data_IF_653413408291
#
_entry.id   IF_653413408291
#
_cell.length_a   1.000
_cell.length_b   1.000
_cell.length_c   1.000
_cell.angle_alpha   90.00
_cell.angle_beta   90.00
_cell.angle_gamma   90.00
#
_symmetry.space_group_name_H-M   'P 1'
#
loop_
_entity.id
_entity.type
_entity.pdbx_description
1 polymer ?
#
# COMPACT_ATOMS: atom_id res chain seq x y z
N UNK A 1 35.90 24.90 28.63
CA UNK A 1 34.35 24.96 28.97
C UNK A 1 34.01 23.57 28.66
N UNK A 2 33.68 23.00 30.03
CA UNK A 2 32.85 20.96 29.86
C UNK A 2 31.26 21.86 29.52
N UNK A 3 30.90 21.58 28.60
CA UNK A 3 29.42 21.57 28.38
C UNK A 3 28.51 20.67 28.76
N UNK A 4 27.43 21.28 29.57
CA UNK A 4 26.44 19.99 30.16
C UNK A 4 25.37 19.78 29.97
N UNK A 5 25.27 18.54 29.52
CA UNK A 5 24.28 17.31 29.07
C UNK A 5 22.90 18.00 30.08
N UNK A 6 22.18 18.07 29.06
CA UNK A 6 20.87 18.55 29.44
C UNK A 6 19.92 17.11 29.57
N UNK A 7 19.39 16.60 30.43
CA UNK A 7 19.32 15.37 30.65
C UNK A 7 17.51 15.44 30.27
N UNK A 8 17.16 14.86 28.78
CA UNK A 8 15.68 15.26 28.02
C UNK A 8 14.72 14.46 29.47
N UNK A 9 13.75 15.27 29.68
CA UNK A 9 12.40 14.24 30.52
C UNK A 9 12.14 13.40 29.54
N UNK A 10 11.83 11.78 30.35
CA UNK A 10 10.88 10.80 29.79
C UNK A 10 9.61 10.87 29.85
N UNK A 11 9.01 11.31 28.45
CA UNK A 11 7.25 11.19 28.21
C UNK A 11 6.48 10.07 28.61
N UNK A 12 7.15 8.85 28.29
CA UNK A 12 6.50 7.90 28.74
C UNK A 12 6.70 6.87 29.70
N UNK A 13 5.87 6.04 30.21
CA UNK A 13 5.75 5.13 31.23
C UNK A 13 6.65 3.99 31.41
N UNK A 14 7.18 3.94 32.27
CA UNK A 14 7.54 1.86 31.46
C UNK A 14 6.44 1.24 31.66
N UNK A 15 7.15 -0.01 31.01
CA UNK A 15 5.81 -1.08 31.15
C UNK A 15 5.77 -1.80 32.64
N UNK A 16 4.85 -2.23 32.90
CA UNK A 16 4.54 -3.35 34.01
C UNK A 16 5.51 -4.29 34.08
N UNK A 17 6.45 -4.83 34.59
CA UNK A 17 7.40 -5.56 34.77
C UNK A 17 6.17 -7.48 35.39
N UNK A 18 5.88 -8.25 34.31
CA UNK A 18 5.21 -9.45 34.77
C UNK A 18 5.94 -9.98 36.13
N UNK A 19 5.49 -10.07 37.37
CA UNK A 19 5.79 -11.08 38.18
C UNK A 19 6.69 -11.78 37.78
N UNK A 20 7.58 -12.68 38.34
CA UNK A 20 8.15 -13.68 38.30
C UNK A 20 7.78 -14.27 39.97
N UNK A 21 7.45 -15.66 39.96
CA UNK A 21 8.05 -16.26 40.46
C UNK A 21 9.17 -16.84 40.87
N UNK A 22 9.56 -16.67 41.95
CA UNK A 22 10.88 -17.74 42.97
C UNK A 22 9.99 -18.78 43.05
N UNK A 23 11.41 -19.69 43.09
CA UNK A 23 11.96 -20.95 43.76
C UNK A 23 11.89 -22.16 42.59
N UNK A 24 12.35 -23.18 42.65
CA UNK A 24 13.28 -23.88 43.38
C UNK A 24 13.74 -25.10 42.56
N UNK A 25 14.71 -25.42 42.47
CA UNK A 25 15.03 -26.95 41.81
C UNK A 25 14.63 -27.91 41.74
N UNK A 26 14.37 -28.87 40.44
CA UNK A 26 13.84 -29.99 40.38
C UNK A 26 13.54 -30.23 39.02
N UNK A 27 14.32 -31.34 38.28
CA UNK A 27 14.53 -31.65 36.80
C UNK A 27 12.50 -32.22 36.87
N UNK A 28 11.96 -32.20 35.45
CA UNK A 28 10.79 -32.93 34.42
C UNK A 28 10.03 -32.62 34.56
N UNK A 29 10.03 -32.47 32.56
CA UNK A 29 8.74 -32.57 31.84
C UNK A 29 8.63 -31.29 31.66
N UNK A 30 8.94 -30.50 30.58
CA UNK A 30 7.89 -29.70 29.72
C UNK A 30 6.78 -29.74 29.67
N UNK A 31 5.84 -29.71 30.16
CA UNK A 31 4.50 -30.02 29.47
C UNK A 31 4.12 -28.99 28.73
N UNK A 32 3.91 -29.41 27.18
CA UNK A 32 3.32 -28.50 26.00
C UNK A 32 2.22 -27.72 26.35
N UNK A 33 2.16 -26.97 26.85
CA UNK A 33 1.16 -26.02 26.52
C UNK A 33 0.22 -26.07 25.66
N UNK A 34 -1.20 -26.90 25.40
CA UNK A 34 -1.92 -27.27 24.55
C UNK A 34 -2.64 -25.70 24.16
N UNK A 35 -1.58 -25.25 23.12
CA UNK A 35 -2.67 -24.30 22.22
C UNK A 35 -4.17 -24.83 22.00
N UNK A 36 -4.94 -24.19 22.23
CA UNK A 36 -6.41 -24.63 22.05
C UNK A 36 -6.88 -23.47 20.79
N UNK A 37 -6.88 -23.72 19.31
CA UNK A 37 -7.62 -23.20 19.15
C UNK A 37 -8.92 -22.92 18.34
N UNK A 38 -9.90 -22.23 18.89
CA UNK A 38 -11.04 -22.55 18.59
C UNK A 38 -11.87 -22.35 17.24
N UNK A 39 -11.78 -23.11 16.26
CA UNK A 39 -11.93 -23.15 15.01
C UNK A 39 -13.53 -23.18 14.88
N UNK A 40 -13.99 -22.37 14.41
CA UNK A 40 -15.74 -22.40 14.04
C UNK A 40 -16.23 -23.07 12.37
N UNK A 41 -15.92 -24.50 12.65
CA UNK A 41 -17.06 -25.00 11.60
C UNK A 41 -16.83 -26.51 12.48
N UNK A 42 -17.99 -27.20 12.62
CA UNK A 42 -18.61 -28.62 11.97
C UNK A 42 -17.52 -29.50 12.57
N UNK A 43 -17.59 -30.17 14.12
CA UNK A 43 -17.19 -31.50 14.60
C UNK A 43 -15.91 -32.26 14.16
N UNK A 44 -15.04 -31.56 14.64
CA UNK A 44 -13.60 -32.22 15.48
C UNK A 44 -12.46 -31.49 15.76
N UNK A 45 -12.47 -31.68 17.61
CA UNK A 45 -11.17 -31.21 18.06
C UNK A 45 -10.03 -31.84 17.43
N UNK A 46 -9.32 -31.49 16.25
CA UNK A 46 -7.61 -32.35 16.04
C UNK A 46 -6.54 -31.50 17.23
N UNK A 47 -6.29 -32.87 18.00
CA UNK A 47 -5.43 -32.57 19.07
C UNK A 47 -3.82 -32.16 17.68
N UNK A 48 -3.51 -31.58 17.20
CA UNK A 48 -2.00 -31.34 16.86
C UNK A 48 -0.91 -32.09 17.64
N UNK A 49 -0.90 -33.68 17.44
CA UNK A 49 0.26 -34.74 18.32
C UNK A 49 1.88 -33.60 17.24
N UNK A 50 2.88 -34.21 18.06
CA UNK A 50 3.93 -33.79 17.58
C UNK A 50 4.43 -34.63 16.22
N UNK A 51 3.98 -35.40 15.98
CA UNK A 51 4.05 -36.31 14.47
C UNK A 51 3.50 -35.80 13.13
N UNK A 52 2.68 -34.77 13.58
CA UNK A 52 2.14 -34.15 11.69
C UNK A 52 2.94 -34.49 10.30
N UNK A 53 4.12 -34.48 10.72
CA UNK A 53 5.40 -35.03 10.03
C UNK A 53 6.47 -35.99 9.65
N UNK A 54 5.38 -37.31 10.31
CA UNK A 54 6.49 -38.48 10.53
C UNK A 54 6.57 -39.37 9.40
N UNK A 55 5.44 -39.10 8.73
CA UNK A 55 5.51 -39.44 7.28
C UNK A 55 6.13 -39.03 5.93
N UNK A 56 7.11 -37.92 6.13
CA UNK A 56 7.35 -37.33 5.21
C UNK A 56 8.96 -37.34 5.13
N UNK A 57 9.09 -37.70 4.06
CA UNK A 57 10.68 -38.34 3.86
C UNK A 57 11.09 -36.89 2.77
N UNK A 58 11.90 -36.05 3.67
CA UNK A 58 12.89 -35.23 2.86
C UNK A 58 14.07 -35.61 2.65
N UNK A 59 14.62 -35.83 1.73
CA UNK A 59 15.36 -36.19 0.86
C UNK A 59 16.47 -34.66 1.31
N UNK A 60 17.89 -34.52 2.19
CA UNK A 60 18.74 -33.52 2.66
C UNK A 60 19.03 -32.63 1.47
N UNK A 61 19.15 -33.85 -0.26
CA UNK A 61 19.84 -32.98 -1.34
C UNK A 61 18.95 -32.57 -2.19
N UNK A 62 17.44 -32.02 -1.72
CA UNK A 62 16.66 -32.05 -2.48
C UNK A 62 16.39 -30.28 -1.68
N UNK A 63 16.52 -30.43 -0.59
CA UNK A 63 16.43 -29.16 0.34
C UNK A 63 17.38 -27.72 0.08
N UNK A 64 18.87 -28.25 -0.73
CA UNK A 64 19.71 -27.56 -1.34
C UNK A 64 19.56 -26.96 -3.06
N UNK A 65 18.60 -25.99 -2.71
CA UNK A 65 17.75 -25.16 -4.07
C UNK A 65 18.90 -24.42 -4.43
N UNK A 66 19.93 -24.84 -5.23
CA UNK A 66 21.00 -24.10 -6.26
C UNK A 66 19.97 -23.20 -6.51
N UNK A 67 19.95 -21.61 -6.38
CA UNK A 67 19.44 -20.69 -7.01
C UNK A 67 20.70 -20.27 -7.53
N UNK A 68 20.30 -20.60 -9.37
CA UNK A 68 21.19 -20.36 -10.35
C UNK A 68 21.23 -18.76 -10.58
N UNK A 69 22.11 -17.98 -10.15
CA UNK A 69 22.38 -16.62 -9.39
C UNK A 69 23.04 -16.00 -11.20
N UNK A 70 22.83 -16.69 -12.27
CA UNK A 70 23.09 -16.23 -14.08
C UNK A 70 21.71 -16.65 -14.31
N UNK A 71 20.45 -17.03 -13.78
CA UNK A 71 19.10 -17.21 -14.31
C UNK A 71 18.58 -15.49 -14.44
N UNK A 72 19.33 -14.19 -14.87
CA UNK A 72 18.71 -13.28 -15.12
C UNK A 72 17.04 -12.76 -15.81
N UNK A 73 16.34 -13.03 -14.51
CA UNK A 73 15.52 -12.45 -14.58
C UNK A 73 15.21 -11.16 -15.66
N UNK A 74 14.59 -10.90 -16.68
CA UNK A 74 14.62 -10.18 -17.53
C UNK A 74 14.11 -8.34 -17.06
N UNK A 75 13.14 -8.78 -16.07
CA UNK A 75 12.74 -7.67 -15.52
C UNK A 75 13.66 -6.42 -14.99
N UNK A 76 14.91 -6.77 -14.16
CA UNK A 76 15.75 -5.99 -13.94
C UNK A 76 17.12 -5.44 -14.77
N UNK A 77 17.19 -5.57 -15.80
CA UNK A 77 18.26 -5.09 -16.31
C UNK A 77 17.94 -3.49 -16.70
N UNK A 78 17.19 -3.07 -16.63
CA UNK A 78 17.06 -1.21 -17.30
C UNK A 78 17.53 -0.61 -16.13
N UNK A 79 18.31 -1.23 -14.63
CA UNK A 79 18.36 -0.26 -13.76
C UNK A 79 19.79 -0.74 -13.53
N UNK A 80 20.68 0.64 -14.04
CA UNK A 80 21.77 0.88 -13.66
C UNK A 80 23.21 0.38 -13.44
N UNK A 81 24.19 0.06 -14.56
CA UNK A 81 25.26 -0.41 -14.83
C UNK A 81 26.81 0.37 -13.72
N UNK A 82 26.06 1.00 -12.85
CA UNK A 82 26.11 1.84 -12.06
C UNK A 82 26.05 2.13 -10.24
N UNK A 83 25.30 0.44 -9.87
CA UNK A 83 25.77 0.21 -8.80
C UNK A 83 27.63 -0.42 -8.48
N UNK A 84 28.22 0.14 -9.13
CA UNK A 84 29.53 0.43 -8.03
C UNK A 84 29.57 0.49 -6.57
N UNK A 85 29.88 -0.28 -5.84
CA UNK A 85 29.72 -0.25 -4.49
C UNK A 85 30.45 1.63 -3.49
N UNK A 86 30.13 2.54 -4.14
CA UNK A 86 30.43 3.84 -3.93
C UNK A 86 30.86 4.18 -2.63
N UNK A 87 31.95 4.62 -2.54
CA UNK A 87 32.38 4.91 -1.66
C UNK A 87 31.69 5.85 -0.76
N UNK A 88 31.97 5.79 0.87
CA UNK A 88 31.14 6.42 1.99
C UNK A 88 31.43 7.61 1.11
N UNK A 89 32.58 8.47 0.56
CA UNK A 89 32.91 9.89 0.20
C UNK A 89 31.93 10.29 -0.66
N UNK A 90 31.70 9.46 -1.67
CA UNK A 90 30.80 9.64 -2.50
C UNK A 90 29.08 9.76 -2.51
N UNK A 91 28.86 8.64 -1.64
CA UNK A 91 27.80 8.72 -0.92
C UNK A 91 26.99 9.63 0.05
N UNK A 92 28.41 10.42 0.33
CA UNK A 92 27.95 11.35 1.20
C UNK A 92 27.84 12.47 0.01
N UNK A 93 28.60 13.01 -0.80
CA UNK A 93 28.32 14.13 -1.47
C UNK A 93 27.08 14.22 -2.97
N UNK A 94 26.77 12.58 -3.54
CA UNK A 94 25.45 12.43 -3.51
C UNK A 94 24.52 13.02 -2.64
N UNK A 95 24.49 12.59 -1.48
CA UNK A 95 22.99 12.92 -0.59
C UNK A 95 23.38 14.65 -0.31
N UNK A 96 24.57 15.14 -0.70
CA UNK A 96 24.63 16.69 -0.34
C UNK A 96 24.06 17.47 -1.87
N UNK A 97 24.37 16.88 -2.90
CA UNK A 97 23.78 17.22 -4.30
C UNK A 97 22.36 17.03 -4.39
N UNK A 98 21.93 15.19 -3.85
CA UNK A 98 20.58 16.38 -3.74
C UNK A 98 19.64 17.09 -3.57
N UNK A 99 20.25 17.08 -1.70
CA UNK A 99 19.77 18.30 -1.03
C UNK A 99 19.87 19.74 -2.03
N UNK A 100 20.73 20.04 -2.53
CA UNK A 100 21.28 21.30 -2.76
C UNK A 100 20.18 21.51 -3.95
N UNK A 101 20.10 20.21 -4.86
CA UNK A 101 19.29 20.38 -6.32
C UNK A 101 17.73 20.67 -5.51
N UNK A 102 17.35 19.88 -4.57
CA UNK A 102 15.86 19.78 -4.07
C UNK A 102 15.34 20.97 -3.22
N UNK A 103 16.83 22.16 -2.66
CA UNK A 103 16.31 23.00 -2.65
C UNK A 103 16.03 24.24 -3.76
N UNK A 104 16.90 24.04 -4.89
CA UNK A 104 17.24 24.77 -5.97
C UNK A 104 15.94 24.88 -6.36
N UNK A 105 15.32 23.52 -6.75
CA UNK A 105 13.79 23.13 -7.63
C UNK A 105 12.62 24.04 -6.71
N UNK A 106 12.54 23.95 -5.22
CA UNK A 106 11.92 24.81 -4.48
C UNK A 106 11.97 26.17 -4.85
N UNK A 107 13.40 26.68 -4.83
CA UNK A 107 13.49 28.19 -4.81
C UNK A 107 12.70 28.64 -6.35
N UNK A 108 13.22 28.09 -7.29
CA UNK A 108 12.61 27.87 -8.85
C UNK A 108 11.25 28.00 -8.98
N UNK A 109 10.38 26.80 -8.49
CA UNK A 109 9.00 26.76 -8.13
C UNK A 109 8.53 28.34 -7.90
N UNK A 110 8.90 28.48 -6.28
CA UNK A 110 8.64 29.66 -5.68
C UNK A 110 8.70 30.88 -6.60
N UNK A 111 10.00 30.87 -7.15
CA UNK A 111 9.91 32.44 -7.93
C UNK A 111 9.18 32.35 -9.70
N UNK A 112 9.25 30.97 -10.05
CA UNK A 112 7.65 31.16 -11.14
C UNK A 112 6.61 31.66 -10.26
N UNK A 113 6.40 30.95 -9.64
CA UNK A 113 4.81 30.78 -8.84
C UNK A 113 4.68 32.52 -8.97
N UNK A 114 5.53 33.51 -7.82
CA UNK A 114 5.79 34.92 -7.91
C UNK A 114 5.98 35.29 -9.02
N UNK A 115 6.63 35.43 -10.57
CA UNK A 115 6.42 35.89 -11.61
C UNK A 115 5.25 35.55 -12.51
N UNK A 116 4.49 34.38 -12.32
CA UNK A 116 3.15 33.66 -12.52
C UNK A 116 1.82 34.64 -12.02
N UNK A 117 2.14 35.04 -10.87
CA UNK A 117 1.13 36.01 -10.31
C UNK A 117 0.99 37.48 -10.72
N UNK A 118 2.33 37.87 -10.70
CA UNK A 118 2.99 39.29 -11.76
C UNK A 118 1.89 39.34 -12.64
N UNK A 119 2.74 38.40 -13.71
CA UNK A 119 1.66 38.12 -14.99
C UNK A 119 0.33 38.22 -14.91
N UNK A 120 -0.32 37.47 -14.48
CA UNK A 120 -2.20 37.15 -14.05
C UNK A 120 -2.49 38.64 -13.58
N UNK A 121 -1.79 39.18 -12.37
CA UNK A 121 -2.08 40.89 -12.13
C UNK A 121 -2.02 41.97 -12.75
N UNK A 122 -1.01 42.02 -14.21
CA UNK A 122 -1.03 42.56 -15.08
C UNK A 122 -2.13 42.43 -16.32
N UNK A 123 -3.33 43.21 -16.59
CA UNK A 123 -4.32 42.55 -17.38
C UNK A 123 -3.29 42.98 -18.47
N UNK A 124 -2.71 42.82 -19.01
CA UNK A 124 -1.71 42.62 -20.33
C UNK A 124 -2.65 41.10 -21.16
N UNK A 125 -3.37 42.14 -22.39
CA UNK A 125 -3.66 41.57 -23.23
C UNK A 125 -2.58 40.91 -24.55
N UNK A 126 -2.46 39.95 -23.80
CA UNK A 126 -1.12 39.08 -24.90
C UNK A 126 -0.20 37.91 -24.28
N UNK A 127 -0.27 37.54 -22.61
CA UNK A 127 1.15 36.97 -22.19
C UNK A 127 0.52 35.81 -23.12
N UNK A 128 2.29 35.35 -23.30
CA UNK A 128 2.45 34.39 -24.55
C UNK A 128 3.09 32.69 -23.65
N UNK A 129 3.26 33.37 -21.91
CA UNK A 129 3.71 32.23 -21.08
C UNK A 129 2.71 31.11 -21.51
N UNK A 130 1.90 31.26 -20.95
CA UNK A 130 0.86 30.32 -20.90
C UNK A 130 0.97 29.07 -21.74
N UNK A 131 0.89 29.98 -23.44
CA UNK A 131 1.92 28.87 -24.83
C UNK A 131 2.44 28.28 -24.48
N UNK A 132 3.85 29.00 -23.94
CA UNK A 132 5.32 28.29 -23.85
C UNK A 132 5.37 27.04 -22.21
N UNK A 133 4.61 27.10 -21.12
CA UNK A 133 4.26 26.50 -20.60
C UNK A 133 3.81 25.24 -21.09
N UNK A 134 2.84 25.52 -21.68
CA UNK A 134 1.67 24.29 -22.60
C UNK A 134 2.71 23.32 -22.88
N UNK A 135 3.97 23.56 -23.19
CA UNK A 135 4.47 22.78 -24.34
C UNK A 135 5.58 21.69 -23.14
N UNK A 136 5.57 20.72 -23.60
CA UNK A 136 6.54 20.03 -22.78
C UNK A 136 8.68 20.56 -22.76
N UNK A 137 8.75 19.75 -21.87
CA UNK A 137 10.25 20.62 -22.30
C UNK A 137 10.69 19.60 -22.81
N UNK A 138 12.27 19.90 -23.27
CA UNK A 138 12.97 18.81 -24.06
C UNK A 138 13.77 17.60 -23.49
N UNK A 139 14.04 17.64 -21.95
CA UNK A 139 14.03 16.86 -20.81
C UNK A 139 12.93 15.69 -20.70
N UNK A 140 11.56 16.48 -20.95
CA UNK A 140 10.16 15.44 -20.49
C UNK A 140 10.49 14.59 -21.58
N UNK A 141 10.60 15.26 -23.04
CA UNK A 141 10.55 14.56 -24.61
C UNK A 141 11.37 13.22 -24.81
N UNK A 142 12.90 13.05 -24.33
CA UNK A 142 14.17 13.01 -23.68
C UNK A 142 13.18 11.33 -23.43
N UNK A 143 12.82 11.52 -21.97
CA UNK A 143 12.33 10.83 -20.61
C UNK A 143 11.16 9.97 -21.38
N UNK A 144 9.92 10.57 -22.22
CA UNK A 144 9.00 10.27 -22.49
C UNK A 144 9.06 9.05 -23.44
N UNK A 145 10.39 8.93 -24.37
CA UNK A 145 10.44 8.03 -24.85
C UNK A 145 10.36 6.81 -24.64
N UNK A 146 10.74 6.75 -23.61
CA UNK A 146 10.80 5.22 -22.54
C UNK A 146 9.81 5.08 -21.43
N UNK A 147 8.98 5.97 -21.68
CA UNK A 147 7.35 5.94 -20.93
C UNK A 147 6.39 6.47 -21.56
N UNK A 148 5.40 5.60 -22.75
CA UNK A 148 4.17 6.07 -23.21
C UNK A 148 3.09 6.52 -22.54
N UNK A 149 2.11 7.08 -21.84
CA UNK A 149 1.29 7.08 -21.70
C UNK A 149 0.94 7.71 -20.49
N UNK A 150 1.02 9.00 -20.02
CA UNK A 150 -0.20 9.77 -18.73
C UNK A 150 -0.96 10.92 -19.39
N UNK A 151 -2.06 9.74 -19.82
CA UNK A 151 -3.52 11.08 -20.30
C UNK A 151 -3.68 11.73 -19.21
N UNK A 152 -3.18 13.00 -19.19
CA UNK A 152 -4.10 13.88 -18.04
C UNK A 152 -5.37 13.52 -18.67
N UNK A 153 -6.40 12.94 -17.80
CA UNK A 153 -8.07 12.73 -18.06
C UNK A 153 -8.68 13.13 -16.54
N UNK A 154 -8.86 14.82 -16.95
CA UNK A 154 -9.90 15.53 -15.80
C UNK A 154 -11.52 15.11 -16.14
N UNK A 155 -11.09 13.86 -15.33
CA UNK A 155 -12.37 12.77 -15.28
C UNK A 155 -13.13 13.48 -14.10
N UNK A 156 -14.31 13.97 -13.71
CA UNK A 156 -15.16 14.50 -12.88
C UNK A 156 -15.03 13.96 -11.88
N UNK A 157 -15.39 13.65 -10.85
CA UNK A 157 -15.15 13.31 -9.22
C UNK A 157 -16.55 12.19 -9.48
N UNK A 158 -16.63 11.19 -10.34
CA UNK A 158 -17.56 10.17 -9.68
C UNK A 158 -17.15 9.69 -8.56
N UNK A 159 -17.94 9.55 -7.44
CA UNK A 159 -17.35 9.18 -5.92
C UNK A 159 -16.46 7.66 -6.24
N UNK A 160 -14.82 7.82 -6.75
CA UNK A 160 -14.21 6.25 -6.74
C UNK A 160 -14.69 5.75 -5.75
N UNK A 161 -15.74 4.76 -5.58
CA UNK A 161 -15.15 3.69 -4.54
C UNK A 161 -13.89 3.26 -4.13
N UNK A 162 -13.43 4.14 -3.20
CA UNK A 162 -12.66 4.04 -2.68
C UNK A 162 -11.95 2.26 -2.57
N UNK A 163 -10.98 1.50 -3.44
CA UNK A 163 -10.47 0.81 -3.41
C UNK A 163 -10.35 0.08 -2.08
N UNK A 164 -11.41 -1.26 -1.98
CA UNK A 164 -11.51 -1.28 -0.48
C UNK A 164 -10.11 -1.85 0.47
N UNK A 165 -9.59 -2.22 -0.50
CA UNK A 165 -7.83 -2.30 0.03
C UNK A 165 -6.83 -1.26 0.08
N UNK A 166 -7.35 -0.13 -0.28
CA UNK A 166 -6.59 1.02 0.57
C UNK A 166 -7.33 2.12 1.35
N UNK A 167 -8.48 1.42 1.97
CA UNK A 167 -9.13 1.52 3.40
C UNK A 167 -8.53 1.58 4.84
N UNK A 168 -8.69 1.82 5.64
CA UNK A 168 -8.22 1.41 6.94
C UNK A 168 -8.77 0.97 7.62
N UNK A 169 -8.39 -0.01 8.50
CA UNK A 169 -9.31 -0.58 8.96
C UNK A 169 -10.12 -0.97 9.50
N UNK A 170 -10.77 0.44 10.20
CA UNK A 170 -11.81 0.64 10.99
C UNK A 170 -13.10 0.89 9.73
N UNK A 171 -12.77 1.46 8.66
CA UNK A 171 -13.66 1.86 7.64
C UNK A 171 -13.92 0.85 6.62
N UNK A 172 -13.22 -0.16 6.41
CA UNK A 172 -13.36 -1.54 6.49
C UNK A 172 -14.26 -2.15 6.87
N UNK A 173 -14.17 -2.42 8.62
CA UNK A 173 -15.25 -2.70 9.32
C UNK A 173 -16.80 -1.90 8.65
N UNK A 174 -16.56 -1.12 8.88
CA UNK A 174 -17.80 0.01 8.56
C UNK A 174 -18.19 -0.76 6.99
N UNK A 175 -17.60 -0.38 5.89
CA UNK A 175 -18.41 -0.85 5.00
C UNK A 175 -18.67 -2.81 4.92
N UNK A 176 -18.52 -3.60 5.74
CA UNK A 176 -18.62 -4.90 6.32
C UNK A 176 -20.11 -4.54 7.07
N UNK A 177 -19.81 -4.30 7.71
CA UNK A 177 -21.27 -3.69 8.92
C UNK A 177 -22.29 -3.44 7.45
N UNK A 178 -21.66 -2.41 6.94
CA UNK A 178 -23.03 -1.69 6.12
C UNK A 178 -24.07 -3.14 5.16
N UNK A 179 -22.78 -3.84 4.30
CA UNK A 179 -22.68 -4.67 3.60
C UNK A 179 -23.76 -6.24 4.31
N UNK A 180 -23.56 -6.36 5.46
CA UNK A 180 -24.17 -7.33 6.48
C UNK A 180 -25.39 -6.62 6.53
N UNK A 181 -25.40 -5.43 7.09
CA UNK A 181 -27.04 -5.32 7.23
C UNK A 181 -27.71 -4.72 5.88
N UNK A 182 -27.47 -4.78 4.88
CA UNK A 182 -28.07 -4.89 3.31
C UNK A 182 -28.43 -6.12 3.14
N UNK A 183 -27.53 -6.94 3.54
CA UNK A 183 -27.93 -8.71 3.10
C UNK A 183 -29.17 -9.04 4.13
N UNK A 184 -28.94 -9.23 5.15
CA UNK A 184 -30.28 -9.22 6.32
C UNK A 184 -31.04 -8.61 6.20
N UNK A 185 -30.95 -7.31 5.63
CA UNK A 185 -32.58 -6.53 4.78
C UNK A 185 -33.68 -7.87 3.67
N UNK A 186 -32.19 -7.70 2.85
CA UNK A 186 -32.55 -8.86 2.00
C UNK A 186 -32.97 -9.93 1.76
N UNK A 187 -32.44 -10.68 2.99
CA UNK A 187 -32.96 -11.80 3.26
C UNK A 187 -34.20 -12.00 4.06
N UNK A 188 -34.30 -10.67 4.74
CA UNK A 188 -35.88 -11.24 5.99
C UNK A 188 -36.68 -10.32 4.66
N UNK A 189 -36.51 -10.36 3.65
CA UNK A 189 -37.70 -9.48 2.87
C UNK A 189 -38.55 -10.63 2.19
N UNK A 190 -40.03 -10.79 2.41
CA UNK A 190 -40.65 -11.84 2.02
C UNK A 190 -40.83 -12.39 0.35
N UNK A 191 -40.52 -11.28 -0.28
CA UNK A 191 -40.78 -11.05 -1.57
C UNK A 191 -39.29 -12.05 -2.37
N UNK A 192 -38.41 -11.74 -1.44
CA UNK A 192 -37.39 -12.51 -1.62
C UNK A 192 -37.37 -14.01 -1.26
N UNK A 193 -37.70 -14.05 -0.12
CA UNK A 193 -38.32 -15.37 0.13
C UNK A 193 -39.00 -16.35 -0.30
N UNK A 194 -39.75 -16.03 -1.19
CA UNK A 194 -40.92 -16.55 -2.36
C UNK A 194 -40.87 -16.66 -3.39
N UNK A 195 -39.46 -15.78 -3.83
CA UNK A 195 -39.01 -16.11 -5.11
C UNK A 195 -37.82 -15.38 -5.20
N UNK A 196 -36.70 -15.99 -5.10
CA UNK A 196 -35.07 -14.64 -4.80
C UNK A 196 -35.18 -14.82 -6.82
N UNK A 197 -35.06 -15.96 -7.61
CA UNK A 197 -34.07 -16.06 -8.67
C UNK A 197 -34.96 -14.93 -9.37
N UNK A 198 -36.42 -14.76 -9.73
CA UNK A 198 -37.28 -13.73 -10.02
C UNK A 198 -36.82 -12.27 -9.63
N UNK A 199 -36.27 -11.89 -8.25
CA UNK A 199 -36.06 -10.84 -7.80
C UNK A 199 -34.64 -10.37 -8.53
N UNK A 200 -33.24 -11.35 -8.10
CA UNK A 200 -32.44 -11.22 -8.76
C UNK A 200 -32.31 -10.76 -10.37
N UNK A 201 -33.18 -11.81 -11.08
CA UNK A 201 -33.31 -11.23 -12.30
C UNK A 201 -33.38 -9.74 -12.74
N UNK A 202 -34.28 -9.54 -12.19
CA UNK A 202 -35.38 -8.09 -11.87
C UNK A 202 -34.55 -7.28 -11.63
N UNK A 203 -33.55 -7.50 -10.84
CA UNK A 203 -32.59 -6.37 -10.28
C UNK A 203 -31.57 -6.49 -11.47
N UNK A 204 -30.97 -7.29 -11.96
CA UNK A 204 -29.83 -7.66 -12.86
C UNK A 204 -30.31 -6.70 -14.81
N UNK A 205 -31.52 -7.16 -14.60
CA UNK A 205 -31.95 -6.40 -15.98
C UNK A 205 -32.19 -4.78 -16.21
N UNK A 206 -32.49 -4.26 -14.70
CA UNK A 206 -32.42 -2.91 -14.50
C UNK A 206 -31.27 -2.24 -14.59
N UNK A 207 -30.29 -3.15 -13.88
CA UNK A 207 -28.92 -2.74 -13.90
C UNK A 207 -28.34 -2.66 -15.60
N UNK A 208 -28.66 -3.83 -16.18
CA UNK A 208 -28.29 -3.63 -17.70
C UNK A 208 -28.89 -2.39 -17.90
N UNK A 209 -29.96 -1.88 -18.39
CA UNK A 209 -30.87 -0.89 -18.86
C UNK A 209 -29.79 0.54 -18.50
N UNK A 210 -29.65 0.78 -17.23
CA UNK A 210 -28.90 1.65 -16.64
C UNK A 210 -27.44 1.74 -17.59
N UNK A 211 -26.94 1.02 -17.43
CA UNK A 211 -25.28 1.02 -18.20
C UNK A 211 -25.55 1.29 -19.40
N UNK A 212 -26.37 0.68 -20.12
CA UNK A 212 -26.73 1.06 -21.56
C UNK A 212 -27.47 2.52 -21.97
N UNK A 213 -28.19 3.46 -20.34
CA UNK A 213 -28.65 4.41 -20.85
C UNK A 213 -27.09 5.68 -20.52
N UNK A 214 -26.52 5.21 -19.77
CA UNK A 214 -25.60 6.06 -19.11
C UNK A 214 -23.79 5.86 -19.92
N UNK A 215 -24.11 5.23 -21.17
CA UNK A 215 -22.98 5.26 -22.35
C UNK A 215 -23.13 6.78 -23.27
N UNK A 216 -22.27 7.94 -23.01
CA UNK A 216 -22.52 9.09 -23.25
C UNK A 216 -22.00 8.70 -25.03
N UNK A 217 -22.74 8.92 -26.24
CA UNK A 217 -22.73 9.12 -27.21
C UNK A 217 -21.24 9.99 -27.70
#
# INVERSE_FOLDING_TARGET
MVGKILRRRRLHQPAPKPTQPQQSGGEEVFSAAVLTFSANTGKGKGVLTSDIFSGVNIDPKILVKKLDTDSRNPVSVIKDEDEKVMSKKEKMKMRKERWLQKIESIKLAKQQHKAEAKRKATPVVGDMHPLMNALPELSDLVTVSKFCKQRNTVQKKKKVLTNFNQMKSAQKRKVLEEEMAQFHKTISNPLFKANPLSIISQHLSKRLKQENEEEPL
#
